data_IF_467470798331
#
_entry.id   IF_467470798331
#
_cell.length_a   1.000
_cell.length_b   1.000
_cell.length_c   1.000
_cell.angle_alpha   90.00
_cell.angle_beta   90.00
_cell.angle_gamma   90.00
#
_symmetry.space_group_name_H-M   'P 1'
#
loop_
_entity.id
_entity.type
_entity.pdbx_description
1 polymer ?
#
# COMPACT_ATOMS: atom_id res chain seq x y z
N UNK A 1 16.12 -13.87 0.91
CA UNK A 1 18.07 -14.01 1.22
C UNK A 1 18.29 -14.07 -0.30
N UNK A 2 18.57 -13.24 -1.38
CA UNK A 2 19.09 -14.20 -2.33
C UNK A 2 20.36 -12.39 -2.54
N UNK A 3 21.82 -12.53 -2.57
CA UNK A 3 22.83 -11.78 -2.70
C UNK A 3 24.03 -12.63 -2.08
N UNK A 4 24.20 -14.33 -2.47
CA UNK A 4 25.09 -14.54 -2.05
C UNK A 4 25.41 -15.47 -4.08
N UNK A 5 26.22 -14.64 -4.14
CA UNK A 5 27.40 -15.40 -5.46
C UNK A 5 28.22 -13.97 -5.72
N UNK A 6 29.74 -14.96 -5.84
CA UNK A 6 30.50 -13.58 -6.18
C UNK A 6 30.94 -14.09 -7.28
N UNK A 7 30.53 -13.89 -8.72
CA UNK A 7 30.27 -13.69 -10.11
C UNK A 7 29.69 -12.53 -10.99
N UNK A 8 30.27 -11.74 -11.09
CA UNK A 8 30.02 -10.10 -11.87
C UNK A 8 30.89 -10.00 -12.98
N UNK A 9 31.67 -11.06 -13.46
CA UNK A 9 32.72 -11.37 -14.74
C UNK A 9 31.97 -11.62 -15.54
N UNK A 10 30.66 -11.60 -15.76
CA UNK A 10 29.59 -11.50 -17.16
C UNK A 10 28.40 -10.88 -17.37
N UNK A 11 28.20 -10.15 -16.17
CA UNK A 11 27.09 -9.14 -16.01
C UNK A 11 26.90 -8.18 -17.17
N UNK A 12 25.98 -7.82 -18.46
CA UNK A 12 25.91 -7.19 -19.29
C UNK A 12 24.94 -6.08 -17.96
N UNK A 13 25.87 -5.57 -17.92
CA UNK A 13 25.27 -3.95 -16.35
C UNK A 13 24.56 -3.04 -17.23
N UNK A 14 24.98 -2.49 -18.65
CA UNK A 14 24.30 -1.69 -19.61
C UNK A 14 22.98 -2.41 -19.77
N UNK A 15 22.86 -3.25 -20.51
CA UNK A 15 21.15 -4.13 -20.43
C UNK A 15 20.48 -4.11 -19.02
N UNK A 16 20.66 -4.84 -17.75
CA UNK A 16 20.39 -4.57 -16.48
C UNK A 16 19.74 -3.23 -15.86
N UNK A 17 20.68 -1.80 -16.53
CA UNK A 17 20.13 -0.41 -16.32
C UNK A 17 19.33 -0.25 -16.74
N UNK A 18 19.18 -0.24 -18.08
CA UNK A 18 18.19 -0.22 -18.79
C UNK A 18 16.54 -0.78 -18.89
N UNK A 19 16.83 -1.99 -18.66
CA UNK A 19 15.90 -2.90 -18.55
C UNK A 19 15.34 -2.49 -16.54
N UNK A 20 16.51 -2.32 -15.56
CA UNK A 20 15.80 -1.65 -14.83
C UNK A 20 15.32 -0.01 -14.58
N UNK A 21 15.13 0.81 -15.25
CA UNK A 21 14.58 1.71 -15.48
C UNK A 21 13.01 1.53 -16.16
N UNK A 22 13.25 1.03 -17.54
CA UNK A 22 11.96 0.47 -17.94
C UNK A 22 11.08 0.37 -17.29
N UNK A 23 11.44 -0.68 -16.16
CA UNK A 23 10.38 -1.72 -15.26
C UNK A 23 10.22 -0.72 -14.51
N UNK A 24 10.76 0.20 -14.11
CA UNK A 24 10.78 1.34 -13.17
C UNK A 24 9.75 2.13 -13.28
N UNK A 25 9.99 2.64 -14.50
CA UNK A 25 8.69 3.56 -15.12
C UNK A 25 7.49 3.30 -15.13
N UNK A 26 7.07 1.99 -15.62
CA UNK A 26 6.08 0.93 -15.50
C UNK A 26 5.32 1.01 -14.46
N UNK A 27 6.36 0.64 -13.25
CA UNK A 27 5.54 0.66 -12.12
C UNK A 27 5.00 2.17 -11.55
N UNK A 28 5.96 2.95 -12.01
CA UNK A 28 5.41 4.34 -11.45
C UNK A 28 4.34 4.94 -12.12
N UNK A 29 4.24 4.25 -13.62
CA UNK A 29 2.40 4.56 -14.33
C UNK A 29 1.78 4.18 -13.68
N UNK A 30 1.75 2.73 -13.28
CA UNK A 30 0.67 2.05 -12.66
C UNK A 30 0.69 2.18 -11.17
N UNK A 31 1.58 2.97 -10.37
CA UNK A 31 1.28 3.59 -8.77
C UNK A 31 0.47 4.56 -9.02
N UNK A 32 0.68 5.53 -10.34
CA UNK A 32 0.06 7.01 -10.33
C UNK A 32 -1.77 6.53 -10.54
N UNK A 33 -2.11 5.15 -12.02
CA UNK A 33 -2.90 4.94 -12.10
C UNK A 33 -3.83 4.48 -10.95
N UNK A 34 -3.22 3.61 -10.05
CA UNK A 34 -3.71 2.89 -9.19
C UNK A 34 -4.35 3.82 -8.24
N UNK A 35 -3.39 5.19 -8.30
CA UNK A 35 -3.66 6.29 -7.04
C UNK A 35 -4.69 7.16 -7.12
N UNK A 36 -5.18 7.49 -8.83
CA UNK A 36 -5.96 8.13 -9.43
C UNK A 36 -7.06 7.51 -9.12
N UNK A 37 -7.48 6.40 -9.38
CA UNK A 37 -8.47 4.90 -9.69
C UNK A 37 -9.25 5.23 -7.58
N UNK A 38 -8.20 4.97 -6.66
CA UNK A 38 -8.22 4.79 -4.99
C UNK A 38 -9.48 5.97 -4.97
N UNK A 39 -8.65 7.70 -5.48
CA UNK A 39 -9.48 8.80 -5.49
C UNK A 39 -10.87 8.96 -5.84
N UNK A 40 -11.30 8.20 -6.85
CA UNK A 40 -12.55 8.02 -6.98
C UNK A 40 -13.09 7.45 -6.80
N UNK A 41 -12.69 6.24 -6.14
CA UNK A 41 -14.12 5.33 -5.21
C UNK A 41 -14.53 5.36 -3.88
N UNK A 42 -14.95 5.81 -3.39
CA UNK A 42 -15.64 6.31 -2.38
C UNK A 42 -15.74 5.21 -1.23
N UNK A 43 -15.85 5.40 0.07
CA UNK A 43 -16.30 4.29 1.15
C UNK A 43 -17.22 4.80 2.02
N UNK A 44 -18.16 3.83 2.48
CA UNK A 44 -18.81 4.11 3.47
C UNK A 44 -18.44 3.11 4.66
N UNK A 45 -18.62 3.95 5.53
CA UNK A 45 -18.58 3.91 7.16
C UNK A 45 -18.33 2.14 7.60
N UNK A 46 -18.86 1.69 7.20
CA UNK A 46 -19.29 0.35 7.36
C UNK A 46 -18.56 -0.33 6.35
N UNK A 47 -18.10 -0.07 5.27
CA UNK A 47 -17.08 -0.87 4.03
C UNK A 47 -15.69 -0.55 4.88
N UNK A 48 -15.72 0.63 5.26
CA UNK A 48 -14.38 1.07 6.11
C UNK A 48 -13.92 0.25 7.15
N UNK A 49 -14.75 -0.16 8.09
CA UNK A 49 -14.72 -0.84 8.88
C UNK A 49 -14.40 -2.30 8.69
N UNK A 50 -14.81 -3.09 7.63
CA UNK A 50 -14.95 -4.24 7.51
C UNK A 50 -13.34 -4.30 6.84
N UNK A 51 -13.28 -3.20 5.68
CA UNK A 51 -11.89 -3.39 5.54
C UNK A 51 -10.87 -3.11 6.38
N UNK A 52 -10.68 -2.21 7.24
CA UNK A 52 -9.92 -2.44 8.61
C UNK A 52 -9.78 -3.16 9.01
N UNK A 53 -10.68 -4.14 9.47
CA UNK A 53 -10.97 -5.33 10.42
C UNK A 53 -10.26 -6.78 9.22
N UNK A 54 -10.40 -6.56 8.03
CA UNK A 54 -9.93 -7.34 7.21
C UNK A 54 -8.28 -7.51 6.75
N UNK A 55 -8.17 -6.00 7.08
CA UNK A 55 -6.34 -5.83 7.01
C UNK A 55 -5.83 -6.21 7.98
N UNK A 56 -6.06 -5.95 9.07
CA UNK A 56 -5.95 -6.74 10.49
C UNK A 56 -6.01 -8.07 10.39
N UNK A 57 -6.55 -8.82 9.67
CA UNK A 57 -6.65 -10.71 9.79
C UNK A 57 -5.54 -10.45 9.17
N UNK A 58 -5.09 -10.13 7.40
CA UNK A 58 -4.38 -10.40 7.15
C UNK A 58 -2.68 -10.07 7.33
N UNK A 59 -2.78 -9.89 8.49
CA UNK A 59 -1.63 -9.25 9.34
C UNK A 59 -0.67 -7.88 8.98
N UNK A 60 -1.71 -7.13 8.00
CA UNK A 60 -0.76 -5.90 7.38
C UNK A 60 -0.99 -4.86 8.69
N UNK A 61 -1.93 -4.46 9.26
CA UNK A 61 -2.02 -3.73 10.55
C UNK A 61 -1.85 -4.91 12.25
N UNK A 62 -1.81 -4.48 12.82
CA UNK A 62 -2.18 -5.18 14.66
C UNK A 62 -3.31 -4.87 14.71
N UNK A 63 -4.38 -5.89 15.21
CA UNK A 63 -5.52 -5.44 16.06
C UNK A 63 -5.89 -4.64 16.92
N UNK A 64 -4.52 -3.90 17.55
CA UNK A 64 -4.99 -2.15 18.45
C UNK A 64 -5.11 -1.33 17.20
N UNK A 65 -4.81 -1.59 15.87
CA UNK A 65 -5.04 -0.31 15.18
C UNK A 65 -6.43 0.27 14.32
N UNK A 66 -6.91 -0.97 14.92
CA UNK A 66 -8.12 -1.03 14.30
C UNK A 66 -9.19 0.66 14.13
N UNK A 67 -8.97 0.55 15.60
CA UNK A 67 -9.74 1.99 16.06
C UNK A 67 -8.91 3.20 15.68
N UNK A 68 -7.70 2.97 15.47
CA UNK A 68 -6.44 4.34 15.09
C UNK A 68 -7.04 4.84 14.00
N UNK A 69 -6.75 3.59 13.16
CA UNK A 69 -6.90 4.13 11.62
C UNK A 69 -8.40 4.10 11.22
N UNK A 70 -9.62 3.67 11.95
CA UNK A 70 -10.81 4.66 11.48
C UNK A 70 -11.14 5.85 12.00
N UNK A 71 -10.52 6.33 13.02
CA UNK A 71 -10.50 7.48 13.42
C UNK A 71 -9.77 8.48 12.53
N UNK A 72 -8.65 8.60 12.42
CA UNK A 72 -7.98 8.89 11.06
C UNK A 72 -8.73 8.80 9.63
N UNK A 73 -9.31 7.74 9.49
CA UNK A 73 -10.29 8.32 8.64
C UNK A 73 -11.54 9.03 8.37
N UNK A 74 -12.20 9.01 9.36
CA UNK A 74 -12.77 9.77 9.96
C UNK A 74 -12.78 11.24 10.27
N UNK A 75 -11.65 11.08 11.01
CA UNK A 75 -11.07 12.74 10.86
C UNK A 75 -9.86 12.29 10.52
N UNK A 76 -9.31 13.00 9.20
CA UNK A 76 -7.67 12.51 8.59
C UNK A 76 -7.23 13.85 9.48
N UNK A 77 -6.03 13.53 9.56
CA UNK A 77 -5.26 15.05 10.05
C UNK A 77 -4.62 15.65 8.43
N UNK A 78 -4.77 15.44 7.53
CA UNK A 78 -4.24 16.05 6.08
C UNK A 78 -5.91 16.13 5.16
N UNK A 79 -6.01 17.67 4.88
CA UNK A 79 -7.59 17.87 4.39
C UNK A 79 -7.46 17.13 2.86
N UNK A 80 -5.95 16.76 1.83
CA UNK A 80 -6.33 16.12 0.87
C UNK A 80 -7.14 14.71 1.09
N UNK A 81 -7.49 13.74 2.25
CA UNK A 81 -7.94 12.99 3.14
C UNK A 81 -9.09 13.19 3.25
N UNK A 82 -9.55 14.56 3.70
CA UNK A 82 -11.44 14.70 4.13
C UNK A 82 -12.54 14.01 3.15
N UNK A 83 -11.83 13.51 1.84
CA UNK A 83 -13.17 12.50 0.86
C UNK A 83 -13.43 11.68 1.67
N UNK A 84 -14.01 10.60 1.90
CA UNK A 84 -13.86 9.19 2.50
C UNK A 84 -14.01 8.44 1.09
N UNK A 85 -12.90 8.27 0.82
CA UNK A 85 -12.44 6.95 -0.50
C UNK A 85 -11.45 6.17 0.15
N UNK A 86 -11.26 5.40 -0.95
CA UNK A 86 -10.38 4.35 -0.63
C UNK A 86 -9.21 5.17 -0.42
N UNK A 87 -8.52 5.90 -1.36
CA UNK A 87 -6.91 6.76 -1.42
C UNK A 87 -7.06 7.45 0.07
N UNK A 88 -8.08 7.84 0.64
CA UNK A 88 -8.03 8.12 1.82
C UNK A 88 -7.89 7.22 3.25
N UNK A 89 -8.64 6.26 3.16
CA UNK A 89 -8.89 5.35 3.36
C UNK A 89 -7.01 4.49 3.82
N UNK A 90 -6.36 4.08 2.55
CA UNK A 90 -5.16 3.90 2.29
C UNK A 90 -4.31 5.01 3.67
N UNK A 91 -4.28 6.01 3.33
CA UNK A 91 -3.56 7.28 4.22
C UNK A 91 -3.96 7.11 5.71
N UNK A 92 -5.33 6.93 6.16
CA UNK A 92 -5.39 6.39 7.37
C UNK A 92 -4.28 5.37 7.95
N UNK A 93 -4.04 3.98 7.08
CA UNK A 93 -3.49 3.22 7.44
C UNK A 93 -1.88 3.59 7.12
N UNK A 94 -1.50 4.34 6.40
CA UNK A 94 -0.02 5.15 6.35
C UNK A 94 0.35 5.66 7.26
N UNK A 95 -1.01 6.92 7.77
CA UNK A 95 -0.63 7.63 8.55
C UNK A 95 -0.45 7.20 9.98
N UNK A 96 -1.19 6.14 10.43
CA UNK A 96 -0.86 5.15 11.74
C UNK A 96 0.05 4.65 11.76
N UNK A 97 1.12 3.69 11.04
CA UNK A 97 2.26 3.21 10.41
C UNK A 97 2.76 3.56 10.64
N UNK A 98 3.30 4.90 10.35
CA UNK A 98 4.52 6.02 11.45
C UNK A 98 4.65 5.63 12.63
N UNK A 99 4.00 5.09 13.07
CA UNK A 99 4.46 4.72 15.19
C UNK A 99 5.69 3.51 15.01
N UNK A 100 5.08 2.83 13.72
CA UNK A 100 6.12 1.09 13.67
C UNK A 100 7.68 1.49 14.10
N UNK A 101 8.00 0.49 14.21
CA UNK A 101 9.45 0.04 13.42
C UNK A 101 9.21 -0.08 11.97
N UNK A 102 11.01 0.04 11.84
CA UNK A 102 11.04 0.28 9.85
C UNK A 102 10.51 -1.01 9.77
N UNK A 103 10.88 -2.39 10.03
CA UNK A 103 10.48 -3.79 9.95
C UNK A 103 9.13 -3.94 9.98
N UNK A 104 7.89 -3.47 11.08
CA UNK A 104 7.15 -3.84 10.70
C UNK A 104 5.90 -2.67 10.09
N UNK A 105 6.87 -1.44 9.70
CA UNK A 105 6.51 -0.43 8.34
C UNK A 105 6.57 -1.46 7.17
N UNK A 106 7.56 -1.85 6.77
CA UNK A 106 7.56 -2.60 5.72
C UNK A 106 6.91 -3.60 5.13
N UNK A 107 6.38 -4.48 6.42
CA UNK A 107 5.43 -5.63 6.59
C UNK A 107 3.71 -5.14 6.72
N UNK A 108 3.65 -3.89 6.83
CA UNK A 108 2.70 -2.69 6.63
C UNK A 108 1.84 -2.86 5.28
N UNK A 109 3.37 -2.10 4.58
CA UNK A 109 3.29 -1.46 3.29
C UNK A 109 3.16 -2.41 2.28
N UNK A 110 4.01 -3.40 2.37
CA UNK A 110 3.64 -4.61 1.36
C UNK A 110 2.31 -4.98 1.44
N UNK A 111 1.93 -5.13 2.89
CA UNK A 111 0.43 -6.08 3.10
C UNK A 111 -0.37 -4.72 2.34
N UNK A 112 -0.55 -3.94 2.73
CA UNK A 112 -1.51 -2.73 2.01
C UNK A 112 -1.20 -2.60 0.27
N UNK A 113 0.03 -2.64 -0.01
CA UNK A 113 0.34 -2.60 -1.79
C UNK A 113 -0.79 -4.04 -2.39
N UNK A 114 -0.80 -5.29 -1.35
CA UNK A 114 -1.39 -5.75 -2.20
C UNK A 114 -3.17 -5.95 -1.91
N UNK A 115 -3.78 -5.37 -1.09
CA UNK A 115 -4.96 -5.30 -0.38
C UNK A 115 -5.54 -4.47 -1.08
N UNK A 116 -4.89 -3.62 -1.53
CA UNK A 116 -5.58 -2.33 -2.37
C UNK A 116 -5.12 -2.62 -3.89
N UNK A 117 -4.60 -3.25 -4.08
CA UNK A 117 -4.19 -3.70 -5.41
C UNK A 117 -3.36 -2.77 -5.89
N UNK A 118 -2.17 -1.84 -5.28
CA UNK A 118 -1.36 -1.00 -5.81
C UNK A 118 -0.45 -2.07 -6.84
N UNK A 119 -0.08 -2.80 -6.35
CA UNK A 119 1.10 -4.02 -7.43
C UNK A 119 0.23 -4.05 -8.97
N UNK A 120 -0.61 -3.54 -9.31
CA UNK A 120 -1.27 -3.29 -10.86
C UNK A 120 -2.18 -4.59 -10.56
N UNK A 121 -2.17 -5.61 -9.33
CA UNK A 121 -3.39 -6.40 -9.77
C UNK A 121 -4.64 -6.07 -8.87
N UNK A 122 -5.93 -7.22 -9.45
CA UNK A 122 -6.56 -6.83 -8.72
C UNK A 122 -7.05 -7.04 -7.18
N UNK A 123 -7.60 -5.96 -6.65
CA UNK A 123 -7.11 -5.97 -4.98
C UNK A 123 -8.41 -6.58 -3.93
N UNK A 124 -7.22 -7.82 -3.02
CA UNK A 124 -7.75 -8.37 -2.30
C UNK A 124 -9.11 -8.02 -1.30
N UNK A 125 -9.02 -6.68 -1.28
CA UNK A 125 -9.34 -6.08 0.41
C UNK A 125 -10.99 -5.90 0.12
N UNK A 126 -11.56 -5.68 -1.13
CA UNK A 126 -12.51 -5.75 -1.19
C UNK A 126 -13.99 -7.13 -1.79
N UNK A 127 -12.97 -7.85 -1.96
CA UNK A 127 -13.64 -8.97 -2.46
C UNK A 127 -14.62 -9.38 -1.33
N UNK A 128 -16.03 -10.44 -1.90
CA UNK A 128 -16.87 -10.45 -0.52
C UNK A 128 -16.05 -11.86 0.44
#
# INVERSE_FOLDING_TARGET
MVLKRRHTSRIELNGLVVEAIDALEDDFLTLETMAEDLKLQYVRDDAARVAIVKAAEAGAVNSSDIVPVFQEFKEPRHEEFAEPTRWSLLNAFTQNAKKYSPARADVCYRGLTRLFGLDGKPPTLWNR
#
